data_IF_794186435940
#
_entry.id   IF_794186435940
#
_cell.length_a   1.000
_cell.length_b   1.000
_cell.length_c   1.000
_cell.angle_alpha   90.00
_cell.angle_beta   90.00
_cell.angle_gamma   90.00
#
_symmetry.space_group_name_H-M   'P 1'
#
loop_
_entity.id
_entity.type
_entity.pdbx_description
1 polymer ?
#
# COMPACT_ATOMS: atom_id res chain seq x y z
N UNK A 1 -4.24 -6.44 -4.24
CA UNK A 1 -3.92 -5.08 -3.89
C UNK A 1 -3.92 -5.88 -2.54
N UNK A 2 -3.61 -4.54 -2.07
CA UNK A 2 -3.00 -5.03 0.11
C UNK A 2 -3.47 -4.05 0.83
N UNK A 3 -4.05 -4.63 1.93
CA UNK A 3 -4.48 -3.48 3.10
C UNK A 3 -3.50 -3.59 4.43
N UNK A 4 -2.60 -2.96 4.54
CA UNK A 4 -1.51 -2.80 5.57
C UNK A 4 -2.08 -2.55 7.09
N UNK A 5 -1.89 -3.59 7.94
CA UNK A 5 -2.82 -3.09 8.96
C UNK A 5 -1.66 -3.51 10.14
N UNK A 6 -1.06 -2.57 10.48
CA UNK A 6 0.13 -3.10 11.98
C UNK A 6 -0.78 -3.54 12.58
N UNK A 7 -0.20 -4.51 13.47
CA UNK A 7 -0.87 -5.35 14.51
C UNK A 7 -0.85 -3.89 15.40
N UNK A 8 -2.00 -4.17 16.22
CA UNK A 8 -2.67 -3.47 17.70
C UNK A 8 -2.99 -4.13 18.66
N UNK A 9 -2.41 -4.09 20.14
CA UNK A 9 -3.22 -4.53 21.05
C UNK A 9 -4.53 -3.81 21.85
N UNK A 10 -5.19 -4.58 21.68
CA UNK A 10 -6.57 -4.01 22.50
C UNK A 10 -6.70 -5.27 23.48
N UNK A 11 -7.30 -4.06 24.39
CA UNK A 11 -7.92 -4.90 25.74
C UNK A 11 -9.23 -6.04 25.45
N UNK A 12 -8.95 -7.28 25.94
CA UNK A 12 -9.59 -8.20 26.30
C UNK A 12 -9.77 -8.75 24.61
N UNK A 13 -8.35 -8.92 24.19
CA UNK A 13 -7.97 -9.62 23.01
C UNK A 13 -6.45 -10.78 24.00
N UNK A 14 -6.41 -12.28 22.81
CA UNK A 14 -4.89 -12.88 23.62
C UNK A 14 -4.00 -12.25 23.53
N UNK A 15 -3.58 -11.06 22.76
CA UNK A 15 -2.22 -10.75 22.06
C UNK A 15 -1.89 -9.47 23.34
N UNK A 16 -3.35 -9.00 24.14
CA UNK A 16 -2.82 -8.45 24.85
C UNK A 16 -2.42 -8.93 26.33
N UNK A 17 -2.86 -10.22 26.52
CA UNK A 17 -2.35 -11.06 27.47
C UNK A 17 -0.74 -11.14 27.45
N UNK A 18 -0.12 -11.46 26.62
CA UNK A 18 1.05 -11.61 25.79
C UNK A 18 1.57 -10.45 26.20
N UNK A 19 1.40 -9.21 25.96
CA UNK A 19 2.07 -7.75 26.08
C UNK A 19 1.91 -7.63 27.48
N UNK A 20 0.91 -7.64 28.27
CA UNK A 20 0.98 -7.56 29.56
C UNK A 20 1.63 -8.38 30.59
N UNK A 21 2.07 -9.83 29.83
CA UNK A 21 3.20 -10.59 30.68
C UNK A 21 4.55 -10.08 30.35
N UNK A 22 4.82 -9.20 29.15
CA UNK A 22 6.04 -8.64 28.43
C UNK A 22 6.26 -9.69 27.68
N UNK A 23 5.64 -10.79 27.05
CA UNK A 23 5.88 -12.07 26.04
C UNK A 23 6.00 -11.15 24.49
N UNK A 24 4.93 -10.43 24.41
CA UNK A 24 4.99 -9.34 23.08
C UNK A 24 5.10 -7.46 23.20
N UNK A 25 5.97 -7.35 22.54
CA UNK A 25 6.54 -6.32 22.49
C UNK A 25 6.11 -5.29 20.90
N UNK A 26 5.38 -4.35 20.88
CA UNK A 26 4.88 -3.63 19.72
C UNK A 26 6.29 -3.06 19.85
N UNK A 27 6.18 -3.18 18.12
CA UNK A 27 7.39 -1.77 17.55
C UNK A 27 7.30 -0.29 18.05
N UNK A 28 8.53 0.42 17.79
CA UNK A 28 8.32 2.22 18.27
C UNK A 28 7.88 2.81 17.10
N UNK A 29 6.98 3.86 16.83
CA UNK A 29 6.48 4.27 15.78
C UNK A 29 7.28 5.09 15.03
N UNK A 30 8.66 4.95 15.00
CA UNK A 30 9.37 5.39 14.15
C UNK A 30 10.42 3.84 13.43
N UNK A 31 9.85 3.16 14.07
CA UNK A 31 10.44 1.81 13.15
C UNK A 31 9.32 1.27 12.30
N UNK A 32 7.90 1.48 12.91
CA UNK A 32 7.12 1.53 12.08
C UNK A 32 6.42 2.03 10.71
N UNK A 33 7.30 3.28 10.86
CA UNK A 33 6.85 4.58 9.69
C UNK A 33 8.10 4.14 8.84
N UNK A 34 9.49 3.26 9.46
CA UNK A 34 10.22 3.21 8.12
C UNK A 34 10.35 1.86 7.56
N UNK A 35 9.81 1.04 8.41
CA UNK A 35 8.84 -0.14 7.56
C UNK A 35 8.16 -0.25 6.89
N UNK A 36 7.09 0.66 6.91
CA UNK A 36 5.92 0.77 5.90
C UNK A 36 6.33 1.51 4.74
N UNK A 37 7.27 2.49 4.98
CA UNK A 37 8.14 3.20 3.93
C UNK A 37 8.80 2.44 3.20
N UNK A 38 9.27 1.47 3.73
CA UNK A 38 10.38 0.35 2.83
C UNK A 38 9.07 -0.57 1.82
N UNK A 39 7.99 -1.21 2.87
CA UNK A 39 7.26 -1.59 1.98
C UNK A 39 6.72 -1.30 0.97
N UNK A 40 6.38 0.33 1.27
CA UNK A 40 5.46 1.04 0.17
C UNK A 40 6.59 1.24 -1.23
N UNK A 41 7.81 1.36 -1.55
CA UNK A 41 8.97 1.66 -1.88
C UNK A 41 9.13 0.45 -2.79
N UNK A 42 8.60 -0.80 -2.49
CA UNK A 42 8.88 -2.38 -2.59
C UNK A 42 7.54 -2.57 -3.85
N UNK A 43 6.07 -1.81 -3.64
CA UNK A 43 5.21 -1.86 -4.39
C UNK A 43 4.95 -2.08 -5.74
N UNK A 44 5.04 -3.09 -6.34
CA UNK A 44 4.50 -2.40 -7.82
C UNK A 44 4.02 -1.96 -8.47
N UNK A 45 3.98 -1.49 -9.78
CA UNK A 45 2.71 -0.33 -10.50
C UNK A 45 1.07 -0.90 -10.61
N UNK A 46 0.92 -2.40 -10.65
CA UNK A 46 -0.15 -3.18 -10.86
C UNK A 46 -0.46 -3.55 -9.30
N UNK A 47 -0.33 -3.27 -8.12
CA UNK A 47 -0.94 -3.31 -7.18
C UNK A 47 -1.60 -1.96 -6.14
N UNK A 48 -2.36 -2.18 -5.99
CA UNK A 48 -3.13 -0.93 -4.82
C UNK A 48 -2.93 -1.34 -3.66
N UNK A 49 -2.31 -0.17 -2.68
CA UNK A 49 -2.24 0.14 -1.96
C UNK A 49 -3.72 0.37 -0.63
N UNK A 50 -4.80 -0.30 -0.54
CA UNK A 50 -5.98 0.35 0.15
C UNK A 50 -5.99 1.29 0.72
N UNK A 51 -5.43 0.49 2.19
CA UNK A 51 -4.91 1.02 3.68
C UNK A 51 -3.91 0.54 4.25
N UNK A 52 -3.38 1.87 5.12
CA UNK A 52 -2.03 1.63 5.80
C UNK A 52 -2.51 2.01 6.86
N UNK A 53 -3.19 1.63 8.50
CA UNK A 53 -4.03 1.44 9.46
C UNK A 53 -4.86 1.29 9.09
N UNK A 54 -5.65 0.52 10.24
CA UNK A 54 -7.45 0.60 10.16
C UNK A 54 -7.84 1.89 11.75
N UNK A 55 -8.91 1.87 11.22
CA UNK A 55 -10.16 3.21 11.35
C UNK A 55 -10.33 2.64 13.01
N UNK A 56 -9.36 2.42 13.99
CA UNK A 56 -9.72 2.18 15.69
C UNK A 56 -9.59 3.31 15.91
N UNK A 57 -10.40 3.61 17.04
CA UNK A 57 -9.78 4.66 18.11
C UNK A 57 -9.08 4.22 18.83
N UNK A 58 -8.15 5.44 18.90
CA UNK A 58 -7.07 5.50 19.68
C UNK A 58 -7.13 5.10 21.41
N UNK A 59 -8.11 5.40 21.87
CA UNK A 59 -8.52 5.51 23.52
C UNK A 59 -8.08 3.83 23.51
N UNK A 60 -8.56 3.37 22.84
CA UNK A 60 -8.88 1.47 22.59
C UNK A 60 -7.64 0.76 22.53
N UNK A 61 -6.57 1.58 22.13
CA UNK A 61 -5.27 0.81 21.77
C UNK A 61 -4.56 0.80 22.67
N UNK A 62 -4.12 -0.79 22.88
CA UNK A 62 -3.29 -0.32 24.41
C UNK A 62 -1.87 -0.14 23.95
N UNK A 63 -1.19 -0.29 22.91
CA UNK A 63 0.05 -0.61 22.18
C UNK A 63 0.00 -0.90 20.88
N UNK A 64 0.85 -0.34 20.15
CA UNK A 64 0.99 -0.31 18.59
C UNK A 64 1.15 1.02 17.90
N UNK A 65 0.19 1.31 16.80
CA UNK A 65 0.00 2.52 15.99
C UNK A 65 0.03 3.84 17.05
N UNK A 66 0.20 4.85 17.31
CA UNK A 66 0.26 6.07 17.97
C UNK A 66 -0.36 6.70 17.30
N UNK A 67 -0.40 7.52 16.10
CA UNK A 67 -0.89 8.46 14.96
C UNK A 67 -2.00 7.73 13.65
N UNK A 68 -3.25 8.58 13.91
CA UNK A 68 -4.02 8.22 12.38
C UNK A 68 -3.78 8.55 11.52
N UNK A 69 -2.29 8.88 11.00
CA UNK A 69 -1.68 9.55 9.97
C UNK A 69 -0.70 8.56 9.32
N UNK A 70 -0.66 7.41 9.73
CA UNK A 70 0.63 6.76 8.83
C UNK A 70 0.99 6.74 7.87
N UNK A 71 0.28 6.61 6.94
CA UNK A 71 0.25 6.92 5.56
C UNK A 71 1.18 7.77 5.02
N UNK A 72 0.89 8.90 5.85
CA UNK A 72 1.51 10.31 5.59
C UNK A 72 2.92 10.61 6.21
N UNK A 73 2.79 9.83 7.35
CA UNK A 73 3.99 9.52 8.14
C UNK A 73 5.35 8.86 6.75
N UNK A 74 4.65 7.64 6.30
CA UNK A 74 5.49 6.72 5.68
C UNK A 74 5.69 8.26 4.37
N UNK A 75 4.82 8.41 3.58
CA UNK A 75 5.37 9.19 2.26
C UNK A 75 6.37 9.67 2.58
N UNK A 76 6.40 10.94 3.41
CA UNK A 76 7.48 11.76 4.16
C UNK A 76 8.35 11.11 4.02
N UNK A 77 8.71 9.65 4.90
CA UNK A 77 9.69 9.18 5.25
C UNK A 77 10.32 8.72 3.82
N UNK A 78 9.63 8.19 3.12
CA UNK A 78 10.50 7.56 1.89
C UNK A 78 10.93 8.93 1.05
N UNK A 79 10.57 10.25 1.28
CA UNK A 79 11.23 11.21 0.29
C UNK A 79 12.50 11.94 1.19
N UNK A 80 12.66 11.47 2.69
CA UNK A 80 13.96 10.95 2.68
C UNK A 80 15.03 10.17 3.16
N UNK A 81 14.38 8.98 2.34
CA UNK A 81 15.25 7.86 1.98
C UNK A 81 14.94 8.08 0.31
N UNK A 82 15.07 8.91 -0.64
CA UNK A 82 15.17 9.41 -2.05
C UNK A 82 14.23 7.91 -2.57
N UNK A 83 13.07 7.79 -1.87
CA UNK A 83 12.28 6.47 -2.70
C UNK A 83 11.00 7.04 -2.93
N UNK A 84 10.73 6.12 -4.03
CA UNK A 84 9.20 6.94 -4.63
C UNK A 84 7.76 5.57 -4.63
N UNK A 85 6.85 5.92 -4.31
CA UNK A 85 5.59 4.95 -4.04
C UNK A 85 4.95 5.01 -5.20
N UNK A 86 5.28 3.94 -6.21
CA UNK A 86 4.58 4.01 -7.18
C UNK A 86 3.43 3.00 -7.35
N UNK A 87 2.90 2.79 -6.04
CA UNK A 87 1.27 2.07 -6.17
C UNK A 87 0.35 2.27 -6.71
N UNK A 88 -0.72 1.33 -7.43
CA UNK A 88 -1.74 2.54 -8.13
C UNK A 88 -2.86 4.00 -7.36
N UNK A 89 -2.73 3.54 -6.22
CA UNK A 89 -3.33 4.77 -5.05
C UNK A 89 -2.65 6.20 -5.50
N UNK A 90 -1.13 5.85 -5.31
CA UNK A 90 -0.36 7.11 -5.60
C UNK A 90 -0.71 7.90 -6.83
N UNK A 91 -0.47 7.36 -7.69
CA UNK A 91 -0.49 7.63 -9.50
C UNK A 91 -1.72 8.07 -9.59
N UNK A 92 -3.19 7.79 -9.08
CA UNK A 92 -4.08 8.18 -9.99
C UNK A 92 -4.32 9.56 -9.98
N UNK A 93 -4.78 9.55 -11.19
CA UNK A 93 -4.71 10.98 -11.50
C UNK A 93 -5.58 11.85 -10.49
N UNK A 94 -6.78 11.81 -10.02
CA UNK A 94 -7.63 12.50 -8.80
C UNK A 94 -6.73 12.67 -7.74
N UNK A 95 -6.17 11.50 -7.28
CA UNK A 95 -4.78 11.57 -6.57
C UNK A 95 -4.14 12.55 -6.70
N UNK A 96 -3.05 12.13 -7.83
CA UNK A 96 -2.28 14.12 -7.89
C UNK A 96 -2.99 15.15 -8.56
N UNK A 97 -4.14 15.20 -8.73
CA UNK A 97 -4.36 16.84 -8.88
C UNK A 97 -5.03 16.98 -7.99
N UNK A 98 -5.08 16.26 -7.10
CA UNK A 98 -5.50 16.72 -5.19
C UNK A 98 -4.64 17.56 -4.58
N UNK A 99 -3.54 16.33 -4.63
CA UNK A 99 -2.21 16.64 -3.85
C UNK A 99 -1.05 17.63 -4.84
N UNK A 100 -1.02 17.35 -6.00
CA UNK A 100 -0.20 17.92 -6.42
C UNK A 100 -0.74 19.08 -7.74
N UNK A 101 -1.92 19.37 -8.15
CA UNK A 101 -2.41 20.03 -8.62
C UNK A 101 -2.08 19.77 -10.26
N UNK A 102 -1.42 18.64 -10.53
CA UNK A 102 -0.57 17.92 -11.73
C UNK A 102 -2.19 17.30 -12.80
N UNK A 103 -1.80 17.63 -14.02
CA UNK A 103 -2.57 17.22 -14.89
C UNK A 103 -2.20 16.15 -15.82
N UNK A 104 -2.29 14.66 -16.50
CA UNK A 104 -1.70 14.16 -17.67
C UNK A 104 -1.80 15.13 -18.63
N UNK A 105 -0.82 14.73 -19.93
CA UNK A 105 -0.37 15.77 -20.95
C UNK A 105 -0.41 14.66 -22.00
N UNK A 106 0.79 13.72 -21.51
CA UNK A 106 0.90 12.49 -23.01
C UNK A 106 1.00 11.61 -22.46
N UNK A 107 -0.82 11.12 -22.59
CA UNK A 107 -1.28 9.45 -22.63
C UNK A 107 -0.98 8.49 -23.32
N UNK A 108 -0.20 7.54 -22.96
CA UNK A 108 0.10 6.53 -24.04
C UNK A 108 -0.60 5.02 -23.09
N UNK A 109 -0.59 3.84 -23.76
CA UNK A 109 -0.90 2.41 -22.92
C UNK A 109 0.11 1.67 -23.27
N UNK A 110 0.00 1.61 -21.92
CA UNK A 110 1.26 0.57 -21.16
C UNK A 110 0.52 -0.32 -20.95
N UNK A 111 1.93 -1.16 -21.21
CA UNK A 111 1.64 -2.83 -21.02
C UNK A 111 2.63 -3.67 -19.95
N UNK A 112 2.29 -4.16 -18.97
CA UNK A 112 2.84 -4.72 -18.31
C UNK A 112 2.68 -6.41 -17.96
N UNK A 113 3.30 -6.99 -18.14
CA UNK A 113 3.45 -8.85 -18.10
C UNK A 113 4.13 -9.19 -16.88
N UNK A 114 3.59 -10.24 -16.05
CA UNK A 114 3.40 -10.50 -15.07
C UNK A 114 2.88 -12.28 -15.09
N UNK A 115 4.32 -12.93 -14.40
CA UNK A 115 3.57 -14.42 -13.74
C UNK A 115 2.79 -14.73 -12.44
N UNK A 116 1.77 -14.52 -12.37
CA UNK A 116 0.96 -15.25 -10.92
C UNK A 116 0.35 -16.02 -11.09
N UNK A 117 0.35 -17.45 -10.75
CA UNK A 117 -0.69 -18.78 -10.31
C UNK A 117 -0.89 -19.30 -11.57
N UNK A 118 0.34 -19.22 -12.52
CA UNK A 118 0.11 -19.78 -13.54
C UNK A 118 -0.32 -18.65 -14.79
N UNK A 119 -0.92 -17.84 -14.30
CA UNK A 119 -1.82 -16.63 -15.40
C UNK A 119 -0.71 -15.48 -15.36
N UNK A 120 -0.97 -14.53 -16.77
CA UNK A 120 -0.56 -13.17 -17.03
C UNK A 120 -1.34 -12.38 -17.16
N UNK A 121 -0.78 -11.14 -17.34
CA UNK A 121 -1.26 -9.30 -18.06
C UNK A 121 -1.79 -8.42 -17.18
N UNK A 122 -0.93 -7.65 -17.56
CA UNK A 122 -2.28 -5.59 -16.97
C UNK A 122 -1.93 -4.71 -17.82
N UNK A 123 -2.76 -3.52 -18.48
CA UNK A 123 -2.54 -2.69 -19.38
C UNK A 123 -2.91 -1.84 -18.49
N UNK A 124 -2.30 -0.62 -18.83
CA UNK A 124 -3.12 0.51 -18.38
C UNK A 124 -3.04 1.75 -19.33
N UNK A 125 -3.75 3.11 -18.98
CA UNK A 125 -3.61 4.45 -19.55
C UNK A 125 -2.75 5.32 -18.80
N UNK A 126 -1.18 5.78 -19.19
CA UNK A 126 -0.30 6.19 -17.97
C UNK A 126 -0.25 7.68 -18.78
N UNK A 127 0.10 8.55 -17.67
CA UNK A 127 1.45 9.76 -18.26
C UNK A 127 2.80 9.59 -17.60
N UNK A 128 3.43 8.66 -18.55
CA UNK A 128 4.84 8.25 -18.31
C UNK A 128 5.53 9.04 -18.05
N UNK A 129 5.93 10.20 -18.06
CA UNK A 129 6.89 11.43 -17.86
C UNK A 129 6.56 11.87 -16.43
N UNK A 130 4.87 11.86 -16.27
CA UNK A 130 4.87 12.24 -14.48
C UNK A 130 4.07 11.25 -14.09
N UNK A 131 4.12 10.08 -14.49
CA UNK A 131 4.12 8.94 -13.73
C UNK A 131 2.63 8.87 -13.32
N UNK A 132 1.75 9.26 -13.87
CA UNK A 132 0.02 9.91 -13.28
C UNK A 132 -0.15 8.36 -13.98
N UNK A 133 -1.33 7.88 -13.54
CA UNK A 133 -2.07 6.52 -13.92
C UNK A 133 -3.37 7.33 -14.10
N UNK A 134 -3.89 6.88 -15.76
CA UNK A 134 -5.58 7.36 -15.66
C UNK A 134 -6.60 6.08 -15.41
N UNK A 135 -6.13 5.45 -15.88
CA UNK A 135 -7.33 4.11 -15.99
C UNK A 135 -6.08 2.31 -16.49
N UNK A 136 -6.75 1.72 -15.43
CA UNK A 136 -6.27 0.31 -16.07
C UNK A 136 -6.98 -0.96 -16.35
N UNK A 137 -6.54 -1.93 -16.64
CA UNK A 137 -7.18 -3.10 -17.38
C UNK A 137 -6.60 -4.43 -16.63
N UNK A 138 -7.42 -5.46 -15.76
CA UNK A 138 -6.53 -6.54 -15.74
C UNK A 138 -6.71 -7.69 -16.78
N UNK A 139 -6.33 -8.05 -17.35
CA UNK A 139 -6.60 -9.31 -17.96
C UNK A 139 -5.80 -10.04 -17.49
N UNK A 140 -6.61 -11.80 -17.77
CA UNK A 140 -5.78 -12.96 -17.28
C UNK A 140 -5.89 -13.96 -18.48
N UNK A 141 -4.73 -14.52 -19.12
CA UNK A 141 -5.03 -15.95 -19.72
C UNK A 141 -5.08 -16.80 -18.80
N UNK A 142 -6.13 -17.51 -18.69
CA UNK A 142 -6.63 -18.73 -17.74
C UNK A 142 -5.31 -19.55 -18.07
N UNK A 143 -4.95 -20.70 -16.63
CA UNK A 143 -4.50 -21.65 -17.20
C UNK A 143 -5.45 -22.57 -16.75
N UNK A 144 -4.57 -23.97 -17.11
CA UNK A 144 -5.72 -25.19 -17.45
C UNK A 144 -6.10 -25.62 -16.37
N UNK A 145 -5.09 -25.51 -15.31
CA UNK A 145 -5.92 -25.81 -13.55
C UNK A 145 -7.20 -24.38 -13.14
N UNK A 146 -7.28 -23.64 -14.03
CA UNK A 146 -8.06 -22.95 -13.59
C UNK A 146 -9.53 -22.86 -13.04
N UNK A 147 -9.94 -23.97 -13.84
CA UNK A 147 -11.56 -24.79 -13.60
C UNK A 147 -10.99 -26.00 -12.61
N UNK A 148 -11.66 -25.87 -11.77
CA UNK A 148 -12.21 -26.72 -10.57
C UNK A 148 -13.13 -27.40 -11.19
N UNK A 149 -13.36 -28.99 -10.98
CA UNK A 149 -14.15 -29.79 -11.38
C UNK A 149 -15.67 -29.67 -10.49
#
# INVERSE_FOLDING_TARGET
>A
GMKLYPTLVIRGTGLYELWKTGRYRSYSPSTMVDLVARILALVPPWTRVYRVQRDIPMPLVSSGVEHGNLRELALARMKDLGTECRDVRTREVGIQEIHHKVRPYQVELIRRDYVANGGWEFLSYEDPEQDILIGLLRLRKCSEESFRP
#
